data_IF_074521881478
#
_entry.id   IF_074521881478
#
_cell.length_a   1.000
_cell.length_b   1.000
_cell.length_c   1.000
_cell.angle_alpha   90.00
_cell.angle_beta   90.00
_cell.angle_gamma   90.00
#
_symmetry.space_group_name_H-M   'P 1'
#
loop_
_entity.id
_entity.type
_entity.pdbx_description
1 polymer ?
#
# COMPACT_ATOMS: atom_id res chain seq x y z
N UNK A 1 3.43 -46.68 -4.65
CA UNK A 1 3.70 -45.68 -5.20
C UNK A 1 3.44 -44.58 -4.38
N UNK A 2 3.77 -43.41 -3.96
CA UNK A 2 3.95 -42.82 -2.68
C UNK A 2 3.45 -41.28 -3.23
N UNK A 3 2.13 -40.55 -2.72
CA UNK A 3 1.90 -39.43 -3.78
C UNK A 3 2.66 -38.43 -3.33
N UNK A 4 2.47 -37.43 -4.80
CA UNK A 4 3.44 -36.40 -4.99
C UNK A 4 3.80 -35.36 -4.41
N UNK A 5 2.44 -35.21 -3.71
CA UNK A 5 1.40 -33.76 -3.15
C UNK A 5 1.65 -33.51 -1.30
N UNK A 6 2.12 -34.49 -0.43
CA UNK A 6 3.03 -34.06 0.60
C UNK A 6 4.15 -32.85 1.16
N UNK A 7 3.32 -32.32 0.77
CA UNK A 7 4.57 -31.07 1.14
C UNK A 7 4.10 -30.73 2.28
N UNK A 8 5.65 -30.97 2.95
CA UNK A 8 5.46 -30.54 4.58
C UNK A 8 5.80 -29.35 4.74
N UNK A 9 4.51 -28.17 5.17
CA UNK A 9 4.30 -27.20 5.00
C UNK A 9 5.14 -26.42 6.05
N UNK A 10 5.32 -27.52 7.37
CA UNK A 10 6.02 -27.40 8.53
C UNK A 10 5.47 -26.18 9.31
N UNK A 11 3.63 -26.21 9.46
CA UNK A 11 2.25 -26.06 10.28
C UNK A 11 1.88 -26.61 11.03
N UNK A 12 1.84 -27.09 12.12
CA UNK A 12 1.12 -26.94 13.38
C UNK A 12 -0.27 -26.95 12.83
N UNK A 13 -0.95 -27.94 12.30
CA UNK A 13 -2.08 -27.39 12.36
C UNK A 13 -2.83 -28.32 13.55
N UNK A 14 -3.31 -27.60 14.82
CA UNK A 14 -4.14 -28.72 15.64
C UNK A 14 -5.80 -28.10 14.87
N UNK A 15 -5.79 -29.56 14.27
CA UNK A 15 -7.21 -29.77 14.23
C UNK A 15 -8.19 -30.62 15.51
N UNK A 16 -9.12 -29.76 15.78
CA UNK A 16 -10.26 -29.89 16.75
C UNK A 16 -11.48 -29.99 16.02
N UNK A 17 -11.40 -31.63 16.33
CA UNK A 17 -12.99 -32.52 15.62
C UNK A 17 -13.96 -32.15 16.28
N UNK A 18 -14.73 -31.43 15.97
CA UNK A 18 -15.93 -31.33 16.40
C UNK A 18 -17.39 -31.12 15.48
N UNK A 19 -17.41 -32.17 15.32
CA UNK A 19 -19.38 -32.35 14.78
C UNK A 19 -19.94 -31.28 14.22
N UNK A 20 -20.15 -31.67 12.51
CA UNK A 20 -21.54 -31.35 11.95
C UNK A 20 -23.08 -31.87 12.61
N UNK A 21 -24.33 -30.91 12.56
CA UNK A 21 -25.19 -30.73 12.34
C UNK A 21 -25.95 -28.97 11.86
N UNK A 22 -26.17 -29.74 10.69
CA UNK A 22 -27.45 -28.23 9.94
C UNK A 22 -28.82 -28.95 10.42
N UNK A 23 -29.82 -27.48 10.85
CA UNK A 23 -31.06 -27.40 10.55
C UNK A 23 -31.64 -26.17 10.62
N UNK A 24 -31.60 -25.11 9.71
CA UNK A 24 -33.08 -24.34 9.20
C UNK A 24 -33.64 -23.52 10.32
N UNK A 25 -33.80 -22.14 9.83
CA UNK A 25 -34.52 -21.68 9.92
C UNK A 25 -35.61 -20.87 11.25
N UNK A 26 -35.09 -19.02 11.43
CA UNK A 26 -36.31 -18.69 11.67
C UNK A 26 -36.50 -17.85 13.17
N UNK A 27 -35.62 -16.29 13.44
CA UNK A 27 -37.31 -15.37 13.82
C UNK A 27 -37.10 -14.99 15.44
N UNK A 28 -36.96 -13.63 15.36
CA UNK A 28 -37.32 -12.98 16.47
C UNK A 28 -36.78 -12.67 17.50
N UNK A 29 -36.65 -11.43 17.93
CA UNK A 29 -36.12 -10.79 19.60
C UNK A 29 -36.25 -11.42 20.87
N UNK A 30 -35.78 -11.46 21.75
CA UNK A 30 -35.73 -10.73 22.88
C UNK A 30 -34.41 -10.03 23.86
N UNK A 31 -34.59 -8.74 24.34
CA UNK A 31 -33.40 -8.35 25.12
C UNK A 31 -33.75 -9.34 26.53
N UNK A 32 -32.38 -8.77 27.28
CA UNK A 32 -32.77 -8.86 28.50
C UNK A 32 -31.48 -9.42 29.39
N UNK A 33 -30.83 -8.90 30.01
CA UNK A 33 -29.31 -9.44 31.51
C UNK A 33 -29.64 -10.67 31.94
N UNK A 34 -28.47 -10.72 32.64
CA UNK A 34 -28.15 -9.94 34.15
C UNK A 34 -26.80 -11.01 34.48
N UNK A 35 -26.15 -10.50 35.10
CA UNK A 35 -25.11 -10.27 36.42
C UNK A 35 -24.59 -11.75 36.65
N UNK A 36 -23.41 -12.31 36.63
CA UNK A 36 -22.54 -11.99 37.86
C UNK A 36 -22.31 -13.93 38.67
N UNK A 37 -21.01 -13.51 39.22
CA UNK A 37 -20.50 -13.99 40.77
C UNK A 37 -20.13 -15.42 40.90
N UNK A 38 -19.11 -16.09 41.01
CA UNK A 38 -17.83 -15.72 41.97
C UNK A 38 -17.17 -17.06 42.70
N UNK A 39 -16.43 -17.09 43.07
CA UNK A 39 -15.24 -17.99 43.56
C UNK A 39 -15.04 -19.29 43.50
N UNK A 40 -14.35 -20.48 44.08
CA UNK A 40 -13.48 -20.32 45.18
C UNK A 40 -12.61 -21.38 44.98
N UNK A 41 -11.36 -21.35 45.35
CA UNK A 41 -10.52 -21.95 45.78
C UNK A 41 -10.29 -23.81 45.75
N UNK A 42 -9.12 -24.49 45.48
CA UNK A 42 -8.43 -25.08 46.22
C UNK A 42 -8.39 -26.41 46.83
N UNK A 43 -8.33 -27.65 46.64
CA UNK A 43 -7.25 -28.60 47.27
C UNK A 43 -6.31 -29.56 46.72
N UNK A 44 -5.67 -29.77 47.36
CA UNK A 44 -4.25 -31.07 47.56
C UNK A 44 -4.56 -32.51 47.41
N UNK A 45 -4.17 -33.11 46.67
CA UNK A 45 -3.33 -34.30 47.45
C UNK A 45 -2.82 -35.35 46.07
N UNK A 46 -1.12 -35.97 46.68
CA UNK A 46 -0.80 -36.53 45.13
C UNK A 46 -0.74 -37.89 45.12
N UNK A 47 -0.14 -38.82 44.01
CA UNK A 47 1.27 -39.44 44.55
C UNK A 47 2.10 -39.55 43.57
N UNK A 48 3.20 -39.80 43.53
CA UNK A 48 4.17 -39.66 42.58
C UNK A 48 4.77 -41.23 41.96
N UNK A 49 5.42 -41.72 40.92
CA UNK A 49 6.54 -42.20 40.96
C UNK A 49 7.91 -41.61 40.61
N UNK A 50 8.84 -41.91 41.22
CA UNK A 50 10.24 -41.34 40.68
C UNK A 50 11.09 -42.26 39.56
N UNK A 51 11.43 -41.90 38.94
CA UNK A 51 12.83 -42.47 38.74
C UNK A 51 14.44 -41.87 38.47
N UNK A 52 15.25 -41.47 39.65
CA UNK A 52 16.24 -41.20 39.39
C UNK A 52 17.10 -41.03 37.77
N UNK A 53 18.10 -39.92 38.05
CA UNK A 53 19.26 -39.55 37.35
C UNK A 53 19.85 -38.87 38.22
N UNK A 54 21.17 -39.65 38.50
CA UNK A 54 22.33 -39.06 39.31
C UNK A 54 22.85 -37.99 38.32
N UNK A 55 23.60 -36.76 39.25
CA UNK A 55 24.73 -35.77 39.30
C UNK A 55 25.89 -36.31 38.90
N UNK A 56 26.61 -35.66 38.65
CA UNK A 56 28.10 -35.30 38.89
C UNK A 56 28.75 -34.69 37.13
N UNK A 57 29.50 -33.74 37.00
CA UNK A 57 30.46 -32.46 37.21
C UNK A 57 31.48 -32.74 36.38
N UNK A 58 31.72 -31.51 36.13
CA UNK A 58 33.18 -31.37 35.17
C UNK A 58 34.11 -31.67 34.31
N UNK A 59 34.34 -31.29 33.20
CA UNK A 59 35.50 -31.22 32.37
C UNK A 59 35.92 -30.07 31.87
N UNK A 60 36.21 -29.20 31.56
CA UNK A 60 36.35 -27.97 30.84
C UNK A 60 37.69 -29.18 30.01
N UNK A 61 37.50 -28.84 28.97
CA UNK A 61 38.83 -28.97 27.77
C UNK A 61 38.46 -28.20 26.31
N UNK A 62 38.93 -27.03 26.05
CA UNK A 62 39.24 -26.56 25.22
C UNK A 62 40.00 -27.43 23.71
N UNK A 63 38.89 -27.67 22.54
CA UNK A 63 38.79 -28.00 21.45
C UNK A 63 38.30 -27.95 20.31
N UNK A 64 38.68 -27.22 19.21
CA UNK A 64 37.89 -26.90 17.93
C UNK A 64 37.22 -27.96 17.69
N UNK A 65 36.20 -28.48 17.85
CA UNK A 65 35.32 -29.50 17.39
C UNK A 65 34.37 -28.84 17.13
N UNK A 66 33.79 -28.55 15.78
CA UNK A 66 32.48 -28.38 15.45
C UNK A 66 31.64 -29.29 14.93
N UNK A 67 31.13 -30.42 15.83
CA UNK A 67 30.21 -31.74 15.44
C UNK A 67 30.04 -31.43 13.90
N UNK A 68 30.42 -32.70 13.45
CA UNK A 68 30.40 -33.10 12.22
C UNK A 68 28.91 -32.65 11.71
N UNK A 69 28.35 -31.49 11.26
CA UNK A 69 27.02 -31.21 10.85
C UNK A 69 26.42 -32.40 9.92
N UNK A 70 25.41 -32.76 10.07
CA UNK A 70 24.78 -33.65 9.20
C UNK A 70 24.50 -33.30 8.10
N UNK A 71 24.68 -34.25 6.66
CA UNK A 71 24.27 -33.41 5.29
C UNK A 71 23.11 -32.96 5.39
N UNK A 72 21.97 -32.83 6.11
CA UNK A 72 21.18 -32.48 6.14
C UNK A 72 20.78 -31.37 6.90
N UNK A 73 21.52 -31.17 8.00
CA UNK A 73 21.63 -29.91 8.64
C UNK A 73 22.55 -29.05 8.23
N UNK A 74 23.44 -29.19 7.47
CA UNK A 74 24.01 -28.64 5.99
C UNK A 74 23.20 -28.22 5.42
N UNK A 75 22.30 -29.02 4.39
CA UNK A 75 21.77 -28.23 4.08
C UNK A 75 20.48 -27.30 4.11
N UNK A 76 19.79 -27.66 5.62
CA UNK A 76 19.03 -26.59 6.46
C UNK A 76 19.47 -25.70 6.79
N UNK A 77 20.68 -25.60 7.15
CA UNK A 77 21.60 -24.20 7.77
C UNK A 77 21.45 -23.30 6.12
N UNK A 78 22.17 -23.89 5.21
CA UNK A 78 22.31 -22.80 3.79
C UNK A 78 20.54 -23.01 2.84
N UNK A 79 19.34 -23.30 3.14
CA UNK A 79 18.66 -22.85 2.74
C UNK A 79 18.47 -21.90 3.83
N UNK A 80 18.47 -21.76 4.99
CA UNK A 80 18.00 -20.87 6.25
C UNK A 80 18.89 -19.09 5.88
N UNK A 81 20.13 -19.60 5.48
CA UNK A 81 21.53 -18.68 5.45
C UNK A 81 20.16 -17.83 3.46
N UNK A 82 19.75 -18.77 2.89
CA UNK A 82 19.29 -17.70 1.34
C UNK A 82 17.75 -17.46 1.97
N UNK A 83 17.11 -18.13 2.80
CA UNK A 83 15.90 -17.40 3.25
C UNK A 83 16.18 -15.81 4.04
N UNK A 84 16.60 -15.82 5.32
CA UNK A 84 17.45 -14.58 5.28
C UNK A 84 17.79 -13.67 4.69
N UNK A 85 18.72 -14.06 3.79
CA UNK A 85 18.89 -12.96 2.86
C UNK A 85 18.01 -12.34 1.69
N UNK A 86 16.94 -13.32 1.65
CA UNK A 86 15.96 -13.09 0.80
C UNK A 86 14.97 -11.79 1.26
N UNK A 87 14.87 -12.43 2.91
CA UNK A 87 14.25 -11.51 3.68
C UNK A 87 14.72 -10.34 4.05
N UNK A 88 16.11 -10.15 4.72
CA UNK A 88 16.72 -8.91 3.93
C UNK A 88 16.56 -8.08 2.62
N UNK A 89 16.98 -8.61 1.66
CA UNK A 89 16.57 -7.77 0.33
C UNK A 89 15.23 -7.25 0.21
N UNK A 90 14.02 -8.49 0.22
CA UNK A 90 12.51 -7.57 0.23
C UNK A 90 12.47 -6.41 1.49
N UNK A 91 13.09 -6.62 2.58
CA UNK A 91 13.31 -5.50 3.86
C UNK A 91 13.56 -4.32 2.97
N UNK A 92 14.84 -4.43 2.30
CA UNK A 92 15.31 -3.03 1.90
C UNK A 92 14.36 -2.21 1.21
N UNK A 93 14.06 -3.66 0.29
CA UNK A 93 13.18 -2.98 -1.36
C UNK A 93 11.88 -2.39 -0.67
N UNK A 94 11.50 -3.24 0.34
CA UNK A 94 10.40 -2.41 1.09
C UNK A 94 10.47 -0.75 1.71
N UNK A 95 11.82 -0.75 2.83
CA UNK A 95 12.61 0.18 2.61
C UNK A 95 12.51 1.35 1.83
N UNK A 96 13.01 1.07 0.77
CA UNK A 96 13.45 1.85 -0.49
C UNK A 96 11.74 2.37 -1.06
N UNK A 97 11.15 1.60 -1.56
CA UNK A 97 9.64 2.19 -1.70
C UNK A 97 9.22 3.23 -1.08
N UNK A 98 9.01 2.85 0.96
CA UNK A 98 8.58 3.90 1.67
C UNK A 98 8.86 5.01 2.20
N UNK A 99 10.12 5.12 1.42
CA UNK A 99 11.45 6.48 1.58
C UNK A 99 11.20 7.17 0.37
N UNK A 100 11.32 6.66 -0.90
CA UNK A 100 11.54 7.72 -1.66
C UNK A 100 9.80 9.23 -1.73
N UNK A 101 8.98 8.39 -1.15
CA UNK A 101 8.21 9.59 -1.41
C UNK A 101 8.40 11.07 -0.29
N UNK A 102 9.71 10.35 0.42
CA UNK A 102 10.80 11.58 1.24
C UNK A 102 11.92 12.14 0.55
N UNK A 103 12.34 11.52 -0.32
CA UNK A 103 13.04 11.72 -0.83
C UNK A 103 13.57 13.42 -1.68
N UNK A 104 14.35 13.65 -2.54
CA UNK A 104 14.46 14.92 -3.10
C UNK A 104 14.15 14.72 -3.97
N UNK A 105 13.52 15.91 -4.65
CA UNK A 105 12.76 15.96 -6.41
C UNK A 105 14.08 15.48 -7.46
N UNK A 106 15.43 15.27 -7.24
CA UNK A 106 16.48 14.87 -7.61
C UNK A 106 16.33 13.42 -7.75
N UNK A 107 16.05 12.51 -6.77
CA UNK A 107 16.39 11.35 -6.34
C UNK A 107 14.37 10.65 -7.28
N UNK A 108 13.47 11.56 -7.02
CA UNK A 108 12.38 11.33 -7.51
C UNK A 108 12.55 10.80 -9.18
N UNK A 109 12.80 12.14 -9.36
CA UNK A 109 12.96 12.51 -10.80
C UNK A 109 14.26 10.77 -11.76
N UNK A 110 14.79 10.58 -11.22
CA UNK A 110 15.75 9.38 -11.38
C UNK A 110 15.25 8.45 -11.37
N UNK A 111 14.74 8.20 -10.17
CA UNK A 111 13.55 6.82 -9.84
C UNK A 111 12.36 6.63 -11.07
N UNK A 112 11.75 7.98 -11.46
CA UNK A 112 10.89 7.81 -12.83
C UNK A 112 11.47 7.07 -14.22
N UNK A 113 12.47 8.13 -14.21
CA UNK A 113 13.62 7.83 -15.65
C UNK A 113 13.29 6.28 -15.41
N UNK A 114 14.13 5.81 -14.71
CA UNK A 114 14.57 4.31 -14.33
C UNK A 114 13.35 3.47 -14.50
N UNK A 115 12.34 3.63 -13.83
CA UNK A 115 10.97 2.83 -13.75
C UNK A 115 10.70 3.12 -15.28
N UNK A 116 10.42 4.32 -15.97
CA UNK A 116 9.91 4.39 -17.43
C UNK A 116 11.00 3.72 -18.51
N UNK A 117 12.36 3.55 -18.26
CA UNK A 117 13.00 2.80 -18.89
C UNK A 117 12.69 1.17 -18.73
N UNK A 118 12.59 0.80 -17.62
CA UNK A 118 12.39 -0.80 -17.18
C UNK A 118 11.23 -0.93 -17.77
N UNK A 119 9.64 -0.16 -17.75
CA UNK A 119 8.68 -0.56 -18.48
C UNK A 119 8.52 -0.67 -19.66
N UNK A 120 9.52 0.03 -20.64
CA UNK A 120 9.29 0.62 -22.03
C UNK A 120 10.77 0.25 -22.96
N UNK A 121 11.40 -1.54 -22.78
CA UNK A 121 12.20 -1.76 -23.45
C UNK A 121 12.52 -1.93 -24.92
N UNK A 122 11.16 -1.45 -25.29
CA UNK A 122 11.50 -1.11 -26.58
C UNK A 122 11.10 0.68 -27.63
N UNK A 123 11.00 0.95 -26.72
CA UNK A 123 11.24 2.80 -27.32
C UNK A 123 12.65 3.20 -27.28
N UNK A 124 12.59 3.96 -28.26
CA UNK A 124 13.80 4.39 -28.85
C UNK A 124 14.30 5.77 -27.17
N UNK A 125 15.41 6.00 -27.34
CA UNK A 125 15.37 7.05 -26.50
C UNK A 125 14.96 8.09 -26.86
N UNK A 126 14.38 8.72 -28.29
CA UNK A 126 14.06 9.94 -28.53
C UNK A 126 12.54 9.86 -27.69
N UNK A 127 11.83 9.11 -27.94
CA UNK A 127 10.42 8.36 -27.29
C UNK A 127 10.19 8.11 -25.70
N UNK A 128 11.90 7.73 -24.86
CA UNK A 128 11.67 7.82 -24.20
C UNK A 128 11.80 9.42 -23.07
N UNK A 129 12.42 10.64 -23.98
CA UNK A 129 12.67 11.71 -22.83
C UNK A 129 11.43 12.11 -23.55
N UNK A 130 10.64 11.88 -24.61
CA UNK A 130 9.28 12.68 -24.07
C UNK A 130 8.36 12.56 -22.81
N UNK A 131 8.77 10.97 -22.37
CA UNK A 131 7.96 10.78 -20.86
C UNK A 131 9.04 11.16 -20.16
N UNK A 132 9.81 11.24 -20.07
CA UNK A 132 10.76 11.89 -18.55
C UNK A 132 10.02 12.88 -17.70
N UNK A 133 10.02 13.02 -16.35
CA UNK A 133 9.69 13.88 -15.63
C UNK A 133 10.91 14.68 -15.39
N UNK A 134 11.08 16.09 -14.97
CA UNK A 134 12.31 16.85 -14.60
C UNK A 134 11.65 17.04 -13.31
N UNK A 135 13.05 17.16 -12.45
CA UNK A 135 13.13 17.65 -11.55
C UNK A 135 12.04 18.76 -11.02
N UNK A 136 11.83 19.62 -11.78
CA UNK A 136 10.87 21.02 -11.93
C UNK A 136 9.75 21.00 -11.38
N UNK A 137 9.37 19.61 -11.98
CA UNK A 137 7.55 19.03 -11.65
C UNK A 137 7.39 18.62 -10.66
N UNK A 138 8.02 18.32 -9.86
CA UNK A 138 8.11 18.26 -8.34
C UNK A 138 8.68 19.19 -7.29
N UNK A 139 7.51 19.28 -6.61
CA UNK A 139 7.38 20.21 -5.49
C UNK A 139 8.31 19.43 -4.26
N UNK A 140 9.42 19.15 -3.33
CA UNK A 140 9.99 18.81 -2.52
C UNK A 140 9.17 18.53 -1.28
N UNK A 141 8.89 17.51 -0.41
CA UNK A 141 7.58 17.18 0.60
C UNK A 141 8.94 16.49 1.82
N UNK A 142 9.82 16.80 1.83
CA UNK A 142 11.02 16.13 2.65
C UNK A 142 10.74 16.28 3.80
N UNK A 143 10.57 17.86 3.83
CA UNK A 143 10.27 18.52 5.13
C UNK A 143 9.35 18.01 6.03
N UNK A 144 8.18 16.99 5.59
CA UNK A 144 7.24 16.65 6.24
C UNK A 144 7.98 15.39 7.22
N UNK A 145 7.67 15.54 8.65
CA UNK A 145 7.49 15.13 9.58
C UNK A 145 7.31 14.02 10.10
N UNK A 146 6.24 13.72 10.03
CA UNK A 146 5.11 13.30 10.39
C UNK A 146 5.02 11.96 9.61
N UNK A 147 4.59 10.48 10.49
CA UNK A 147 4.19 9.37 9.32
C UNK A 147 3.19 9.90 8.58
N UNK A 148 3.46 9.35 7.20
CA UNK A 148 2.70 9.50 5.81
C UNK A 148 2.01 8.22 5.86
N UNK A 149 0.87 8.12 6.90
CA UNK A 149 -0.62 7.79 6.97
C UNK A 149 -1.91 8.38 6.86
N UNK A 150 -2.82 7.57 6.17
CA UNK A 150 -4.41 8.37 6.38
C UNK A 150 -4.92 9.36 7.21
N UNK A 151 -3.93 9.12 8.52
CA UNK A 151 -4.49 9.96 9.78
C UNK A 151 -3.55 11.09 9.61
N UNK A 152 -2.68 10.87 8.96
CA UNK A 152 -1.80 12.97 9.03
C UNK A 152 -2.15 13.12 7.45
N UNK A 153 -2.86 12.54 6.51
CA UNK A 153 -2.61 13.07 5.06
C UNK A 153 -3.46 14.33 4.79
N UNK A 154 -4.69 14.82 5.72
CA UNK A 154 -5.19 16.15 5.98
C UNK A 154 -3.68 17.62 5.95
N UNK A 155 -3.51 16.83 7.06
CA UNK A 155 -2.23 17.97 7.70
C UNK A 155 -1.22 18.41 6.52
N UNK A 156 -0.74 17.16 5.82
CA UNK A 156 -0.07 17.33 4.74
C UNK A 156 -0.45 17.81 3.56
N UNK A 157 -1.95 17.78 3.35
CA UNK A 157 -2.21 18.40 1.98
C UNK A 157 -2.15 20.05 2.64
N UNK A 158 -2.78 19.82 3.61
CA UNK A 158 -2.47 21.73 3.92
C UNK A 158 -1.36 22.45 4.61
N UNK A 159 -0.78 21.69 4.91
CA UNK A 159 1.44 22.35 4.48
C UNK A 159 2.02 22.19 3.38
N UNK A 160 1.41 21.48 2.10
CA UNK A 160 1.67 21.63 0.52
C UNK A 160 1.36 21.89 -0.26
N UNK A 161 -0.37 21.61 -0.08
CA UNK A 161 -1.24 22.10 -1.44
C UNK A 161 -1.43 23.55 -1.53
N UNK A 162 -1.19 24.40 -2.42
CA UNK A 162 -2.12 25.67 -2.45
C UNK A 162 -3.05 25.78 -3.60
N UNK A 163 -2.79 24.85 -4.44
CA UNK A 163 -3.63 25.19 -5.82
C UNK A 163 -5.42 24.91 -5.26
N UNK A 164 -6.05 25.89 -5.72
CA UNK A 164 -7.51 25.65 -5.60
C UNK A 164 -8.13 24.29 -5.47
N UNK A 165 -7.41 23.45 -6.45
CA UNK A 165 -7.66 21.95 -7.29
C UNK A 165 -6.45 20.98 -6.84
N UNK A 166 -6.73 19.58 -6.25
CA UNK A 166 -5.94 18.80 -6.14
C UNK A 166 -6.60 17.84 -6.76
N UNK A 167 -5.48 17.13 -7.80
CA UNK A 167 -5.74 15.83 -8.20
C UNK A 167 -5.08 14.56 -7.09
N UNK A 168 -5.74 13.91 -6.43
CA UNK A 168 -4.95 12.33 -5.74
C UNK A 168 -5.06 10.81 -6.93
N UNK A 169 -3.69 10.52 -6.89
CA UNK A 169 -3.54 9.36 -7.71
C UNK A 169 -3.17 8.31 -6.33
N UNK A 170 -4.26 7.59 -5.94
CA UNK A 170 -4.12 6.01 -4.91
C UNK A 170 -4.13 4.85 -5.96
N UNK A 171 -3.75 4.29 -5.58
CA UNK A 171 -3.22 2.59 -6.69
C UNK A 171 -4.40 1.70 -6.45
N UNK A 172 -5.73 1.93 -5.59
CA UNK A 172 -6.68 1.01 -6.09
C UNK A 172 -8.04 1.84 -5.30
N UNK A 173 -8.51 1.19 -6.16
CA UNK A 173 -10.45 1.84 -6.08
C UNK A 173 -10.71 1.84 -4.11
N UNK A 174 -10.77 0.68 -3.41
CA UNK A 174 -10.65 0.23 -2.41
C UNK A 174 -9.89 1.64 -1.49
N UNK A 175 -8.43 2.17 -2.11
CA UNK A 175 -6.83 3.04 -1.38
C UNK A 175 -8.29 4.78 -1.66
N UNK A 176 -8.70 4.67 -3.21
CA UNK A 176 -9.30 5.85 -3.32
C UNK A 176 -10.32 6.29 -2.15
N UNK A 177 -11.10 5.28 -1.93
CA UNK A 177 -12.14 5.24 -1.09
C UNK A 177 -11.80 6.13 0.84
N UNK A 178 -11.04 4.89 0.83
CA UNK A 178 -10.34 5.28 2.11
C UNK A 178 -9.63 6.97 2.23
N UNK A 179 -8.65 7.58 0.83
CA UNK A 179 -8.35 8.96 1.18
C UNK A 179 -9.55 9.85 0.67
N UNK A 180 -10.80 9.12 0.21
CA UNK A 180 -11.86 10.38 0.54
C UNK A 180 -12.46 10.16 1.57
N UNK A 181 -12.64 8.91 2.47
CA UNK A 181 -13.13 9.37 3.30
C UNK A 181 -12.39 9.91 4.81
N UNK A 182 -11.22 10.67 4.69
CA UNK A 182 -10.28 11.08 5.31
C UNK A 182 -10.48 12.51 4.84
N UNK A 183 -10.92 12.72 3.77
CA UNK A 183 -10.63 14.51 3.01
C UNK A 183 -12.01 14.75 3.04
N UNK A 184 -13.11 14.29 2.80
CA UNK A 184 -14.68 14.48 2.40
C UNK A 184 -15.60 14.85 3.93
N UNK A 185 -14.89 15.57 4.92
CA UNK A 185 -15.68 16.09 5.74
C UNK A 185 -16.78 17.25 4.98
N UNK A 186 -16.45 18.16 4.08
CA UNK A 186 -16.96 18.92 3.68
C UNK A 186 -17.90 18.83 1.94
N UNK A 187 -17.81 17.83 1.30
CA UNK A 187 -18.17 17.50 -0.14
C UNK A 187 -17.47 18.19 -0.32
N UNK A 188 -16.17 18.15 -0.14
CA UNK A 188 -15.39 19.07 -1.21
C UNK A 188 -14.42 17.76 -1.89
N UNK A 189 -14.69 16.63 -2.33
CA UNK A 189 -13.73 15.51 -3.39
C UNK A 189 -14.91 14.90 -3.81
N UNK A 190 -14.49 14.62 -5.21
CA UNK A 190 -14.61 13.79 -6.02
C UNK A 190 -14.09 12.03 -5.24
N UNK A 191 -14.76 11.37 -6.18
CA UNK A 191 -14.21 10.11 -6.52
C UNK A 191 -13.96 10.09 -8.32
N UNK A 192 -12.96 9.27 -8.77
CA UNK A 192 -13.31 8.86 -10.02
C UNK A 192 -12.26 7.44 -10.33
N UNK A 193 -13.11 6.67 -9.91
CA UNK A 193 -12.90 5.34 -10.32
C UNK A 193 -13.52 3.91 -11.01
N UNK A 194 -12.72 3.04 -11.23
CA UNK A 194 -13.36 2.39 -12.02
C UNK A 194 -15.12 1.83 -11.78
N UNK A 195 -15.73 1.95 -10.47
CA UNK A 195 -17.02 1.50 -10.23
C UNK A 195 -18.20 2.39 -11.24
N UNK A 196 -17.55 3.61 -11.00
CA UNK A 196 -18.53 4.90 -11.42
C UNK A 196 -18.74 4.71 -13.34
N UNK A 197 -19.87 5.14 -13.59
CA UNK A 197 -19.83 4.93 -15.23
C UNK A 197 -19.04 6.13 -15.74
N UNK A 198 -18.46 5.69 -16.94
CA UNK A 198 -17.50 6.85 -17.14
C UNK A 198 -18.12 8.27 -17.45
N UNK A 199 -19.15 7.79 -18.36
CA UNK A 199 -20.12 9.38 -18.40
C UNK A 199 -20.66 10.43 -17.46
N UNK A 200 -20.52 9.24 -16.31
CA UNK A 200 -21.01 9.85 -15.18
C UNK A 200 -20.22 10.80 -14.59
N UNK A 201 -18.61 10.34 -14.49
CA UNK A 201 -17.31 11.16 -13.62
C UNK A 201 -16.80 12.08 -14.94
N UNK A 202 -17.34 11.63 -16.27
CA UNK A 202 -17.20 13.22 -17.52
C UNK A 202 -18.36 14.44 -16.67
N UNK A 203 -19.18 13.67 -16.80
CA UNK A 203 -20.23 14.77 -16.29
C UNK A 203 -19.82 15.50 -15.16
N UNK A 204 -19.53 14.87 -14.01
CA UNK A 204 -19.01 15.35 -13.13
C UNK A 204 -17.88 16.77 -12.96
N UNK A 205 -16.90 15.79 -13.58
CA UNK A 205 -15.90 17.08 -13.94
C UNK A 205 -16.13 18.28 -14.58
N UNK A 206 -17.09 18.22 -16.10
CA UNK A 206 -17.11 19.39 -16.31
C UNK A 206 -18.44 20.07 -15.68
N UNK A 207 -18.95 19.54 -14.86
CA UNK A 207 -19.41 20.47 -14.06
C UNK A 207 -19.32 21.24 -12.57
N UNK A 208 -17.95 20.48 -11.92
CA UNK A 208 -17.24 21.13 -11.47
C UNK A 208 -16.53 22.03 -12.15
N UNK A 209 -15.95 22.09 -13.36
CA UNK A 209 -15.21 22.98 -13.71
C UNK A 209 -15.62 24.00 -14.41
N UNK A 210 -16.98 23.89 -14.25
CA UNK A 210 -18.39 24.79 -15.05
C UNK A 210 -18.30 26.09 -13.74
N UNK A 211 -17.49 27.53 -14.06
CA UNK A 211 -17.68 28.90 -13.35
C UNK A 211 -19.19 29.35 -13.35
N UNK A 212 -20.19 28.59 -13.80
CA UNK A 212 -21.21 29.14 -14.00
C UNK A 212 -22.07 28.10 -12.87
N UNK A 213 -22.00 27.95 -12.77
CA UNK A 213 -22.68 26.40 -11.81
C UNK A 213 -21.94 26.45 -9.78
N UNK A 214 -22.30 27.33 -9.56
CA UNK A 214 -22.13 27.40 -8.11
C UNK A 214 -22.57 25.98 -7.47
N UNK A 215 -23.11 25.14 -7.50
CA UNK A 215 -23.58 23.52 -6.95
C UNK A 215 -21.98 22.92 -6.55
N UNK A 216 -20.96 22.93 -7.38
CA UNK A 216 -20.29 21.99 -7.50
C UNK A 216 -19.05 22.53 -7.00
N UNK A 217 -18.77 23.87 -6.40
CA UNK A 217 -17.25 25.06 -7.16
C UNK A 217 -16.73 25.13 -5.45
N UNK A 218 -17.66 24.02 -4.61
CA UNK A 218 -16.41 23.83 -3.31
C UNK A 218 -15.51 22.66 -3.67
N UNK A 219 -15.66 22.01 -4.19
CA UNK A 219 -14.89 20.41 -5.06
C UNK A 219 -13.40 21.19 -5.40
N UNK A 220 -12.52 20.47 -4.34
CA UNK A 220 -11.20 20.63 -4.33
C UNK A 220 -10.29 19.39 -4.34
N UNK A 221 -11.07 18.60 -4.24
CA UNK A 221 -9.95 17.46 -4.22
C UNK A 221 -10.35 16.62 -5.43
N UNK A 222 -9.69 15.51 -6.08
CA UNK A 222 -10.18 14.70 -7.10
C UNK A 222 -9.33 13.57 -6.82
N UNK A 223 -10.05 12.39 -6.06
CA UNK A 223 -8.94 11.18 -5.73
C UNK A 223 -9.54 9.98 -6.70
N UNK A 224 -8.49 9.29 -7.45
CA UNK A 224 -8.67 8.59 -8.94
C UNK A 224 -7.35 7.40 -8.77
N UNK A 225 -7.77 6.92 -9.66
CA UNK A 225 -6.95 5.93 -10.23
C UNK A 225 -6.38 6.45 -11.73
N UNK A 226 -4.76 6.12 -11.47
CA UNK A 226 -4.12 6.90 -12.70
C UNK A 226 -5.51 6.11 -14.09
N UNK A 227 -5.55 4.57 -14.47
CA UNK A 227 -6.54 4.39 -15.14
C UNK A 227 -7.75 5.01 -15.36
N UNK A 228 -8.00 5.23 -14.65
CA UNK A 228 -9.45 6.16 -14.55
C UNK A 228 -9.42 7.55 -15.21
N UNK A 229 -8.33 8.40 -14.27
CA UNK A 229 -7.72 9.69 -15.34
C UNK A 229 -7.54 9.48 -16.38
N UNK A 230 -6.54 8.97 -16.98
CA UNK A 230 -5.78 8.48 -18.41
C UNK A 230 -7.15 8.53 -19.30
N UNK A 231 -8.30 7.84 -19.00
CA UNK A 231 -9.64 7.88 -19.83
C UNK A 231 -10.51 9.15 -19.82
N UNK A 232 -10.59 9.71 -18.62
CA UNK A 232 -10.98 11.31 -18.81
C UNK A 232 -10.46 11.91 -19.50
N UNK A 233 -9.02 11.87 -19.77
CA UNK A 233 -8.44 13.56 -20.42
C UNK A 233 -8.50 12.56 -21.75
N UNK A 234 -8.98 11.27 -22.42
CA UNK A 234 -9.89 11.17 -23.55
C UNK A 234 -11.01 12.15 -24.35
N UNK A 235 -11.90 12.65 -23.24
CA UNK A 235 -13.10 12.25 -23.11
C UNK A 235 -13.47 13.88 -22.97
N UNK A 236 -12.66 14.64 -21.70
CA UNK A 236 -12.59 16.11 -21.10
C UNK A 236 -11.39 16.48 -21.38
N UNK A 237 -11.44 17.96 -21.35
CA UNK A 237 -10.43 18.62 -21.61
C UNK A 237 -10.08 19.43 -19.99
N UNK A 238 -11.16 19.45 -19.46
CA UNK A 238 -12.12 20.18 -18.50
C UNK A 238 -10.52 20.79 -17.37
N UNK A 239 -10.02 19.63 -16.87
CA UNK A 239 -8.17 19.72 -16.33
C UNK A 239 -7.65 20.85 -16.52
N UNK A 240 -7.46 20.85 -18.27
CA UNK A 240 -6.57 21.81 -18.83
C UNK A 240 -6.83 23.48 -19.28
N UNK A 241 -7.61 23.60 -18.61
CA UNK A 241 -8.79 24.43 -18.73
C UNK A 241 -7.94 25.57 -17.65
N UNK A 242 -8.19 27.42 -17.73
CA UNK A 242 -7.79 27.62 -16.98
C UNK A 242 -6.35 28.18 -16.53
N UNK A 243 -6.60 28.95 -15.86
CA UNK A 243 -5.12 29.85 -15.49
C UNK A 243 -4.80 28.99 -14.03
N UNK A 244 -5.51 28.48 -13.58
CA UNK A 244 -5.52 28.52 -11.79
C UNK A 244 -4.58 27.07 -11.77
N UNK A 245 -3.82 27.04 -10.41
CA UNK A 245 -2.73 26.21 -10.41
C UNK A 245 -3.34 24.85 -10.26
N UNK A 246 -2.66 24.02 -10.65
CA UNK A 246 -3.24 22.38 -9.80
C UNK A 246 -2.02 21.70 -9.77
N UNK A 247 -2.08 21.20 -8.24
CA UNK A 247 -1.53 20.45 -7.42
C UNK A 247 -1.16 18.62 -7.62
N UNK A 248 -1.02 17.80 -7.45
CA UNK A 248 -0.64 16.52 -8.13
C UNK A 248 -0.53 16.10 -6.76
N UNK A 249 -1.30 15.14 -5.70
CA UNK A 249 -0.54 14.33 -5.18
C UNK A 249 -0.68 12.76 -5.39
N UNK A 250 0.88 11.87 -5.41
CA UNK A 250 1.11 10.70 -5.78
C UNK A 250 0.98 10.02 -4.05
N UNK A 251 -0.30 8.68 -3.71
CA UNK A 251 -0.19 7.99 -2.92
C UNK A 251 0.98 7.08 -2.56
N UNK A 252 2.17 7.55 -2.40
CA UNK A 252 3.25 6.63 -2.92
C UNK A 252 3.55 6.01 -1.90
N UNK A 253 3.22 6.61 -0.60
CA UNK A 253 3.71 5.88 0.66
C UNK A 253 2.70 4.31 0.81
N UNK A 254 1.90 4.63 0.58
CA UNK A 254 0.78 3.13 0.86
C UNK A 254 1.49 2.11 -0.32
N UNK A 255 1.39 0.90 0.90
CA UNK A 255 1.73 -0.02 0.38
C UNK A 255 0.36 -1.12 0.93
N UNK A 256 0.30 -2.02 -0.68
CA UNK A 256 -1.00 -2.67 -0.08
C UNK A 256 -0.11 -4.38 0.09
N UNK A 257 -1.19 -5.29 0.44
CA UNK A 257 -1.04 -6.71 0.57
C UNK A 257 -0.03 -7.49 0.10
N UNK A 258 0.10 -6.77 -1.28
CA UNK A 258 1.09 -7.52 -1.87
C UNK A 258 2.50 -6.87 -2.12
N UNK A 259 2.63 -5.72 -1.39
CA UNK A 259 3.57 -4.81 -1.13
C UNK A 259 3.99 -4.07 -2.32
N UNK A 260 2.90 -3.54 -2.92
CA UNK A 260 2.84 -2.37 -4.00
C UNK A 260 2.75 -1.70 -3.90
N UNK A 261 3.51 -0.27 -4.11
CA UNK A 261 3.32 1.12 -3.85
C UNK A 261 2.30 1.62 -5.59
N UNK A 262 1.80 2.54 -5.46
CA UNK A 262 1.34 3.21 -6.61
C UNK A 262 2.79 3.21 -7.95
N UNK A 263 3.91 3.70 -7.60
CA UNK A 263 4.71 3.43 -8.45
C UNK A 263 5.28 1.73 -8.78
N UNK A 264 4.79 1.05 -8.52
CA UNK A 264 5.20 -0.70 -8.70
C UNK A 264 4.47 -1.45 -9.06
N UNK A 265 3.10 -0.87 -9.09
CA UNK A 265 2.41 -1.76 -9.87
C UNK A 265 2.52 -1.66 -11.09
N UNK A 266 1.50 -2.64 -12.26
CA UNK A 266 1.27 -2.90 -12.64
C UNK A 266 1.03 -1.38 -14.24
N UNK A 267 0.16 -0.72 -13.39
CA UNK A 267 -0.31 0.64 -13.74
C UNK A 267 0.96 1.54 -13.50
N UNK A 268 1.88 1.78 -13.46
CA UNK A 268 2.62 2.58 -12.98
C UNK A 268 3.48 3.87 -14.38
N UNK A 269 3.01 2.54 -15.29
CA UNK A 269 3.59 3.22 -16.92
C UNK A 269 2.33 4.10 -17.14
N UNK A 270 1.11 3.91 -16.83
CA UNK A 270 -0.69 4.75 -16.65
C UNK A 270 0.08 6.16 -16.10
N UNK A 271 0.06 5.70 -14.62
CA UNK A 271 0.79 6.96 -14.05
C UNK A 271 1.72 7.68 -14.57
N UNK A 272 2.51 7.38 -15.14
CA UNK A 272 3.92 8.53 -15.46
C UNK A 272 3.45 9.19 -17.23
N UNK A 273 2.54 8.35 -17.67
CA UNK A 273 1.94 8.98 -19.00
C UNK A 273 0.86 9.77 -18.80
N UNK A 274 -0.04 9.72 -17.88
CA UNK A 274 -1.20 10.92 -17.39
C UNK A 274 -0.51 11.93 -16.52
N UNK A 275 0.44 11.64 -15.82
CA UNK A 275 1.41 12.95 -15.13
C UNK A 275 1.80 13.78 -16.48
N UNK A 276 2.49 12.91 -17.44
CA UNK A 276 3.18 13.68 -18.71
C UNK A 276 2.17 14.59 -19.63
N UNK A 277 0.96 13.88 -19.51
CA UNK A 277 -0.41 14.52 -20.53
C UNK A 277 -0.71 16.02 -19.13
N UNK A 278 -0.84 16.11 -18.09
CA UNK A 278 -1.25 17.05 -17.21
C UNK A 278 0.30 18.23 -17.72
N UNK A 279 1.61 17.59 -17.01
CA UNK A 279 2.07 18.32 -17.17
C UNK A 279 2.49 19.14 -18.89
N UNK A 280 1.89 18.73 -19.54
CA UNK A 280 2.12 19.06 -21.21
C UNK A 280 0.84 19.84 -21.46
N UNK A 281 -0.07 19.61 -21.11
CA UNK A 281 -1.61 20.41 -21.33
C UNK A 281 -1.49 21.48 -20.34
N UNK A 282 -1.48 21.38 -18.91
CA UNK A 282 -1.30 22.46 -18.02
C UNK A 282 -0.43 23.32 -17.64
N UNK A 283 -0.30 24.07 -17.94
CA UNK A 283 1.15 25.52 -17.52
C UNK A 283 1.57 25.34 -16.28
N UNK A 284 0.64 25.39 -15.26
CA UNK A 284 1.05 25.21 -13.61
C UNK A 284 0.18 23.98 -12.56
N UNK A 285 1.23 23.16 -13.14
CA UNK A 285 1.06 21.97 -12.33
C UNK A 285 2.08 21.69 -11.18
N UNK A 286 2.06 20.89 -10.07
CA UNK A 286 2.64 20.62 -9.38
C UNK A 286 3.04 18.70 -9.09
N UNK A 287 3.67 18.56 -9.02
CA UNK A 287 3.67 16.89 -8.38
C UNK A 287 4.33 16.64 -7.23
N UNK A 288 3.59 16.26 -6.39
CA UNK A 288 3.93 15.73 -4.82
C UNK A 288 3.82 14.54 -4.20
N UNK A 289 4.66 14.11 -3.79
CA UNK A 289 4.85 12.18 -3.38
C UNK A 289 4.06 12.49 -1.72
N UNK A 290 3.10 11.71 -1.55
CA UNK A 290 2.73 11.18 -0.07
C UNK A 290 2.89 10.30 0.31
#
# INVERSE_FOLDING_TARGET
>A
MSNPDDLDDGLLYDYNSGEEQADVLNGSDVEAENESKTKNESKEDSPIPVSKKRSAADSEKSGEDAAPMSKRQKKLAKRSKFNDKKKEQRQYELSKKSNLPKSSPEEISEYFTTLIRSKNPDLSALELEELYLKKTDFLSTARYTEERTLENFPDFIKQFTKAPRTIIFSLTNLRVADVFRTLNTERTCVKLFAKNKLKDDERTVDTVFDTKNKKLSNIRYFVCTPARLSKLFEHSDAFFQGKEKLDVILDASFLDPKENTLLTADDAIVLAKTLRTLLDKKSSVKVLLY
#
